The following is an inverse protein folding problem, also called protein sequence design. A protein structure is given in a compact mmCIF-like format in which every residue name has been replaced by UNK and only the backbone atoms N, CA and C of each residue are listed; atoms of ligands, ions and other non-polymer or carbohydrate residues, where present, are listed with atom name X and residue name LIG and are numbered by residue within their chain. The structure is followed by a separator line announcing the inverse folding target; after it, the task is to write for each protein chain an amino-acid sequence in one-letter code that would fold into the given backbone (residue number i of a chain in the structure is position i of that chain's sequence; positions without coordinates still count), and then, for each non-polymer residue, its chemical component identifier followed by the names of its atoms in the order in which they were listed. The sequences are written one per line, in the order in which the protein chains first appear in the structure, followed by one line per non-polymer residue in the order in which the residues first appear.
data_IF_076863078917
#
_entry.id   IF_076863078917
#
_cell.length_a   1.000
_cell.length_b   1.000
_cell.length_c   1.000
_cell.angle_alpha   90.00
_cell.angle_beta   90.00
_cell.angle_gamma   90.00
#
_symmetry.space_group_name_H-M   'P 1'
#
loop_
_entity.id
_entity.type
_entity.pdbx_description
1 polymer ?
#
# COMPACT_ATOMS: atom_id res chain seq x y z
N UNK A 1 34.45 -18.84 19.54
CA UNK A 1 33.19 -18.38 19.27
C UNK A 1 32.63 -17.57 18.21
N UNK A 2 33.03 -18.22 16.86
CA UNK A 2 32.77 -16.96 16.27
C UNK A 2 31.17 -16.67 15.90
N UNK A 3 30.82 -15.20 16.15
CA UNK A 3 29.35 -14.90 15.67
C UNK A 3 29.57 -14.39 14.44
N UNK A 4 29.67 -15.43 13.31
CA UNK A 4 28.88 -14.79 12.13
C UNK A 4 28.25 -14.15 11.82
N UNK A 5 28.99 -12.88 11.46
CA UNK A 5 28.25 -11.54 10.78
C UNK A 5 27.10 -11.79 10.13
N UNK A 6 26.10 -11.58 11.25
CA UNK A 6 24.81 -11.71 10.67
C UNK A 6 24.60 -10.53 9.61
N UNK A 7 24.27 -11.38 8.31
CA UNK A 7 24.08 -10.43 6.87
C UNK A 7 23.04 -9.40 7.76
N UNK A 8 23.33 -8.07 7.81
CA UNK A 8 22.76 -6.97 8.36
C UNK A 8 21.47 -7.30 7.20
N UNK A 9 20.45 -7.78 7.37
CA UNK A 9 19.06 -7.67 6.35
C UNK A 9 18.79 -6.56 6.61
N UNK A 10 18.18 -5.39 5.59
CA UNK A 10 18.19 -4.15 5.33
C UNK A 10 16.57 -4.54 6.08
N UNK A 11 15.90 -4.03 6.86
CA UNK A 11 14.73 -4.21 7.44
C UNK A 11 13.73 -3.85 6.42
N UNK A 12 13.03 -4.57 6.16
CA UNK A 12 12.06 -4.08 5.11
C UNK A 12 10.83 -3.20 5.94
N UNK A 13 11.08 -2.41 4.72
CA UNK A 13 10.63 -0.94 5.11
C UNK A 13 8.92 -0.66 4.80
N UNK A 14 7.58 -1.56 5.11
CA UNK A 14 6.48 -1.74 4.44
C UNK A 14 5.86 -0.23 4.07
N UNK A 15 5.88 0.62 4.74
CA UNK A 15 5.50 1.95 4.13
C UNK A 15 6.22 2.51 3.24
N UNK A 16 7.66 1.95 2.39
CA UNK A 16 7.26 2.81 1.04
C UNK A 16 6.85 1.65 0.27
N UNK A 17 6.79 0.70 0.20
CA UNK A 17 5.70 -0.01 -0.19
C UNK A 17 3.89 -0.06 -0.78
N UNK A 18 4.23 0.58 0.79
CA UNK A 18 2.40 0.97 0.64
C UNK A 18 2.29 2.44 0.10
N UNK A 19 3.24 3.28 0.22
CA UNK A 19 3.37 4.62 -0.56
C UNK A 19 3.37 4.54 -2.27
N UNK A 20 4.00 3.53 -2.80
CA UNK A 20 3.76 2.93 -3.96
C UNK A 20 2.56 2.43 -4.34
N UNK A 21 2.29 1.47 -3.63
CA UNK A 21 0.92 1.20 -3.93
C UNK A 21 -0.28 1.72 -4.07
N UNK A 22 -0.43 2.79 -2.81
CA UNK A 22 -1.52 3.69 -2.89
C UNK A 22 -1.31 4.99 -4.50
N UNK A 23 0.36 5.38 -4.73
CA UNK A 23 -0.11 5.80 -6.12
C UNK A 23 -0.63 5.00 -7.16
N UNK A 24 -0.46 3.95 -7.21
CA UNK A 24 -0.52 3.07 -8.51
C UNK A 24 -2.31 3.07 -8.61
N UNK A 25 -2.50 2.78 -7.18
CA UNK A 25 -3.99 2.30 -7.09
C UNK A 25 -4.79 3.97 -7.70
N UNK A 26 -4.22 4.96 -7.42
CA UNK A 26 -4.74 5.91 -7.94
C UNK A 26 -4.69 6.26 -9.61
N UNK A 27 -3.71 6.10 -9.85
CA UNK A 27 -3.34 5.75 -11.39
C UNK A 27 -4.53 5.18 -12.09
N UNK A 28 -4.69 3.62 -11.49
CA UNK A 28 -5.32 3.18 -12.30
C UNK A 28 -7.01 3.42 -11.90
N UNK A 29 -7.20 3.96 -10.64
CA UNK A 29 -8.67 4.60 -10.42
C UNK A 29 -9.05 5.81 -11.11
N UNK A 30 -8.26 6.90 -11.29
CA UNK A 30 -8.33 7.80 -12.84
C UNK A 30 -8.20 6.74 -14.31
N UNK A 31 -7.62 6.50 -14.87
CA UNK A 31 -7.69 5.35 -15.79
C UNK A 31 -8.72 4.83 -16.34
N UNK A 32 -9.58 4.06 -15.12
CA UNK A 32 -10.73 3.54 -15.48
C UNK A 32 -11.66 4.53 -15.53
N UNK A 33 -11.46 5.18 -14.23
CA UNK A 33 -12.86 5.98 -14.23
C UNK A 33 -12.70 7.13 -15.69
N UNK A 34 -11.92 7.21 -16.15
CA UNK A 34 -11.86 7.70 -17.71
C UNK A 34 -12.22 7.14 -18.59
N UNK A 35 -12.67 5.78 -18.71
CA UNK A 35 -12.93 4.65 -19.95
C UNK A 35 -14.56 4.77 -19.44
N UNK A 36 -14.52 4.63 -18.37
CA UNK A 36 -16.07 4.16 -17.68
C UNK A 36 -17.08 6.43 -18.03
N UNK A 37 -15.98 7.96 -18.01
CA UNK A 37 -17.17 8.16 -18.07
C UNK A 37 -16.48 8.13 -20.12
N UNK A 38 -16.10 7.84 -20.72
CA UNK A 38 -16.04 7.53 -22.48
C UNK A 38 -16.98 6.96 -22.89
N UNK A 39 -17.52 6.38 -21.75
CA UNK A 39 -19.11 5.30 -21.88
C UNK A 39 -18.23 3.97 -22.24
N UNK A 40 -17.13 3.40 -22.15
CA UNK A 40 -16.59 2.24 -22.18
C UNK A 40 -17.37 1.06 -20.93
N UNK A 41 -18.02 0.57 -20.77
CA UNK A 41 -18.55 -0.17 -20.15
C UNK A 41 -18.24 -1.72 -19.98
N UNK A 42 -17.24 -1.99 -20.69
CA UNK A 42 -16.75 -3.22 -20.87
C UNK A 42 -16.31 -3.86 -18.86
N UNK A 43 -17.14 -4.76 -18.53
CA UNK A 43 -17.05 -5.28 -16.83
C UNK A 43 -15.34 -5.52 -16.66
N UNK A 44 -14.37 -5.78 -17.68
CA UNK A 44 -13.08 -5.62 -17.28
C UNK A 44 -12.40 -4.25 -16.09
N UNK A 45 -13.00 -3.03 -17.23
CA UNK A 45 -12.78 -1.82 -16.94
C UNK A 45 -13.24 -1.39 -14.78
N UNK A 46 -14.58 -2.16 -15.20
CA UNK A 46 -15.45 -1.76 -13.70
C UNK A 46 -14.82 -3.35 -12.67
N UNK A 47 -14.13 -4.19 -12.71
CA UNK A 47 -13.46 -4.90 -11.97
C UNK A 47 -11.69 -3.80 -11.67
N UNK A 48 -11.63 -3.23 -12.91
CA UNK A 48 -10.62 -2.75 -12.49
C UNK A 48 -10.28 -1.81 -11.36
N UNK A 49 -11.35 -0.83 -11.60
CA UNK A 49 -11.43 0.85 -10.99
C UNK A 49 -12.30 -0.41 -9.51
N UNK A 50 -12.57 -1.23 -9.29
CA UNK A 50 -13.08 -2.37 -7.88
C UNK A 50 -11.77 -2.42 -7.47
N UNK A 51 -10.76 -3.05 -7.98
CA UNK A 51 -9.74 -3.71 -7.57
C UNK A 51 -8.41 -2.60 -7.33
N UNK A 52 -8.42 -1.87 -7.98
CA UNK A 52 -7.60 -0.28 -7.08
C UNK A 52 -8.08 0.11 -6.17
N UNK A 53 -9.64 0.69 -6.27
CA UNK A 53 -9.87 0.91 -4.59
C UNK A 53 -9.56 -0.07 -3.30
N UNK A 54 -9.65 -1.54 -3.65
CA UNK A 54 -9.41 -2.54 -2.38
C UNK A 54 -7.75 -2.26 -2.32
N UNK A 55 -7.20 -2.22 -3.35
CA UNK A 55 -5.79 -1.61 -2.99
C UNK A 55 -5.02 -0.82 -2.71
N UNK A 56 -6.08 0.61 -2.82
CA UNK A 56 -5.63 1.59 -2.17
C UNK A 56 -6.04 1.41 -0.73
N UNK A 57 -7.36 0.86 0.08
CA UNK A 57 -7.87 0.82 0.98
C UNK A 57 -6.63 -0.21 2.03
N UNK A 58 -6.37 -1.09 1.32
CA UNK A 58 -5.07 -2.16 1.59
C UNK A 58 -3.53 -1.19 2.06
N UNK A 59 -3.38 -0.56 1.06
CA UNK A 59 -1.96 -0.12 1.37
C UNK A 59 -2.18 1.30 2.58
N UNK A 60 -3.37 1.95 2.51
CA UNK A 60 -3.75 2.93 3.08
C UNK A 60 -3.42 2.13 5.15
N UNK A 61 -4.35 0.64 5.10
CA UNK A 61 -4.25 0.14 6.21
C UNK A 61 -2.47 -0.59 6.96
N UNK A 62 -2.01 -0.37 6.05
CA UNK A 62 -0.66 -0.99 5.93
C UNK A 62 0.61 0.73 6.92
N UNK A 63 -0.04 1.48 6.30
CA UNK A 63 0.38 3.25 6.98
C UNK A 63 -0.32 2.82 8.18
N UNK A 64 -1.38 2.80 8.39
CA UNK A 64 -2.07 3.42 9.66
C UNK A 64 -1.42 1.97 10.60
N UNK A 65 -0.90 1.18 10.45
CA UNK A 65 -0.51 0.11 11.45
C UNK A 65 1.10 0.09 12.09
N UNK A 66 1.33 0.87 11.29
CA UNK A 66 3.12 1.73 11.21
C UNK A 66 2.91 2.13 11.90
N UNK A 67 1.48 3.26 12.02
CA UNK A 67 1.86 4.60 12.98
C UNK A 67 1.19 4.14 14.36
N UNK A 68 0.38 3.39 14.14
CA UNK A 68 -0.29 2.60 15.61
C UNK A 68 1.20 2.01 16.20
N UNK A 69 1.87 1.14 15.18
CA UNK A 69 2.80 0.50 15.95
C UNK A 69 3.62 1.69 16.91
N UNK A 70 4.28 2.75 15.95
CA UNK A 70 4.89 2.89 15.98
C UNK A 70 4.54 3.82 17.28
N UNK A 71 3.49 4.41 18.00
CA UNK A 71 2.76 5.25 18.70
C UNK A 71 2.94 4.08 19.96
N UNK A 72 2.46 2.79 20.07
CA UNK A 72 2.60 1.39 21.06
C UNK A 72 4.00 1.57 21.72
N UNK A 73 4.97 1.27 20.49
CA UNK A 73 6.49 1.54 21.24
C UNK A 73 7.22 2.57 21.88
N UNK A 74 6.87 3.70 21.46
CA UNK A 74 6.87 4.99 21.89
C UNK A 74 6.44 5.11 23.60
N UNK A 75 5.10 4.21 23.85
CA UNK A 75 4.06 4.50 24.76
C UNK A 75 4.88 3.55 25.45
N UNK A 76 5.47 2.85 25.62
CA UNK A 76 6.45 1.09 26.08
C UNK A 76 7.51 1.79 26.36
N UNK A 77 8.03 3.12 25.72
CA UNK A 77 9.42 3.76 26.92
C UNK A 77 9.30 5.06 27.43
N UNK A 78 7.93 5.20 27.58
CA UNK A 78 7.17 6.69 28.55
C UNK A 78 6.95 5.44 29.78
#
# INVERSE_FOLDING_TARGET
MDIGSATTATPYRPQASAIDGLQDAQARTEAASEQIAAGNLDPAVVLDLTSAQVDFAANAKVLQATQENSKRLLDMLA
#
